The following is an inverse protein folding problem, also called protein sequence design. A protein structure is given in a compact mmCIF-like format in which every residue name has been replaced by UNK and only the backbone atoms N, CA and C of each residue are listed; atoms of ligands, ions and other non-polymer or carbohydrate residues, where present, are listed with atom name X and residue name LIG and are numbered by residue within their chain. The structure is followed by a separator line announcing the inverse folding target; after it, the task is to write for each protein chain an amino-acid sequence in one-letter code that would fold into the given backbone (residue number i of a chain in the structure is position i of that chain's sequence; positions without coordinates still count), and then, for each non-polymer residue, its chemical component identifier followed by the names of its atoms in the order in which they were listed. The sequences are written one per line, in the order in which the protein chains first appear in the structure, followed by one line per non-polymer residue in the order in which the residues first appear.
data_IF_261436456458
#
_entry.id   IF_261436456458
#
_cell.length_a   1.000
_cell.length_b   1.000
_cell.length_c   1.000
_cell.angle_alpha   90.00
_cell.angle_beta   90.00
_cell.angle_gamma   90.00
#
_symmetry.space_group_name_H-M   'P 1'
#
loop_
_entity.id
_entity.type
_entity.pdbx_description
1 polymer ?
#
# COMPACT_ATOMS: atom_id res chain seq x y z
N UNK A 1 38.24 -21.63 -33.59
CA UNK A 1 37.25 -21.19 -34.39
C UNK A 1 35.21 -21.36 -33.64
N UNK A 2 35.51 -20.66 -32.07
CA UNK A 2 34.34 -20.67 -31.44
C UNK A 2 32.70 -20.06 -32.00
N UNK A 3 31.90 -20.82 -32.43
CA UNK A 3 30.66 -20.35 -33.16
C UNK A 3 29.70 -20.39 -32.32
N UNK A 4 29.71 -19.15 -31.47
CA UNK A 4 28.15 -18.78 -30.32
C UNK A 4 27.03 -18.89 -31.29
N UNK A 5 26.31 -20.14 -30.93
CA UNK A 5 24.76 -19.93 -31.04
C UNK A 5 23.89 -19.22 -29.89
N UNK A 6 23.56 -17.97 -30.58
CA UNK A 6 22.69 -16.97 -29.84
C UNK A 6 21.32 -17.86 -30.15
N UNK A 7 20.18 -18.46 -28.82
CA UNK A 7 19.13 -18.67 -28.51
C UNK A 7 17.87 -17.76 -29.01
N UNK A 8 17.30 -18.01 -30.03
CA UNK A 8 16.53 -16.49 -30.27
C UNK A 8 15.22 -16.78 -29.65
N UNK A 9 14.70 -16.07 -28.54
CA UNK A 9 13.54 -16.72 -28.07
C UNK A 9 12.16 -15.81 -28.84
N UNK A 10 11.21 -17.00 -29.35
CA UNK A 10 10.42 -16.76 -30.12
C UNK A 10 8.99 -15.62 -29.15
N UNK A 11 9.24 -14.39 -29.15
CA UNK A 11 7.93 -13.85 -28.38
C UNK A 11 6.66 -13.94 -29.78
N UNK A 12 5.67 -14.21 -29.25
CA UNK A 12 4.50 -14.63 -29.90
C UNK A 12 3.91 -13.43 -29.73
N UNK A 13 3.99 -11.99 -30.69
CA UNK A 13 2.94 -10.78 -30.74
C UNK A 13 1.89 -11.42 -30.61
N UNK A 14 0.60 -11.06 -29.74
CA UNK A 14 -0.64 -10.76 -29.76
C UNK A 14 -1.39 -9.66 -29.69
N UNK A 15 -1.48 -8.96 -30.52
CA UNK A 15 -2.65 -7.99 -31.04
C UNK A 15 -4.09 -7.65 -29.94
N UNK A 16 -4.34 -6.85 -28.97
CA UNK A 16 -5.26 -6.38 -28.27
C UNK A 16 -6.36 -5.79 -29.38
N UNK A 17 -7.28 -6.48 -29.70
CA UNK A 17 -8.73 -5.61 -30.38
C UNK A 17 -9.70 -5.24 -28.98
N UNK A 18 -9.01 -3.97 -29.29
CA UNK A 18 -9.91 -2.98 -28.33
C UNK A 18 -11.95 -2.17 -28.74
N UNK A 19 -12.15 -3.61 -28.01
CA UNK A 19 -14.06 -2.81 -27.96
C UNK A 19 -14.43 -2.40 -27.11
N UNK A 20 -14.43 -1.00 -26.60
CA UNK A 20 -14.51 -0.08 -25.68
C UNK A 20 -16.11 0.06 -25.79
N UNK A 21 -17.42 -0.68 -25.31
CA UNK A 21 -18.62 -0.44 -25.48
C UNK A 21 -18.76 1.05 -24.63
N UNK A 22 -18.69 2.32 -25.00
CA UNK A 22 -19.59 3.41 -24.40
C UNK A 22 -20.88 3.15 -24.69
N UNK A 23 -21.44 2.82 -23.06
CA UNK A 23 -23.24 3.24 -23.06
C UNK A 23 -22.79 4.53 -22.59
N UNK A 24 -23.28 5.34 -23.88
CA UNK A 24 -23.54 7.24 -23.62
C UNK A 24 -25.02 7.09 -23.00
N UNK A 25 -25.20 7.83 -22.16
CA UNK A 25 -26.14 8.46 -21.47
C UNK A 25 -25.96 10.36 -21.68
N UNK A 26 -27.52 10.18 -22.84
CA UNK A 26 -27.81 11.72 -23.49
C UNK A 26 -27.76 12.28 -22.33
N UNK A 27 -27.56 13.44 -21.47
CA UNK A 27 -28.02 14.54 -21.07
C UNK A 27 -29.38 15.58 -21.73
N UNK A 28 -30.32 15.06 -22.02
CA UNK A 28 -31.40 16.65 -22.59
C UNK A 28 -31.09 17.38 -22.21
N UNK A 29 -30.34 18.45 -22.15
CA UNK A 29 -30.77 20.15 -22.13
C UNK A 29 -32.18 20.40 -21.84
N UNK A 30 -32.89 21.03 -21.20
CA UNK A 30 -34.19 21.50 -21.39
C UNK A 30 -33.98 23.23 -20.85
N UNK A 31 -33.87 23.81 -21.58
CA UNK A 31 -33.90 25.38 -21.70
C UNK A 31 -35.24 25.94 -21.69
N UNK A 32 -35.93 26.04 -20.29
CA UNK A 32 -36.98 27.33 -20.14
C UNK A 32 -36.51 27.92 -19.02
N UNK A 33 -36.50 28.93 -19.02
CA UNK A 33 -36.57 30.46 -18.28
C UNK A 33 -38.05 31.04 -17.54
N UNK A 34 -38.46 31.23 -16.52
CA UNK A 34 -38.32 32.55 -16.20
C UNK A 34 -39.43 32.19 -14.55
N UNK A 35 -39.37 32.94 -14.15
CA UNK A 35 -39.44 32.91 -12.15
C UNK A 35 -40.56 33.17 -11.26
N UNK A 36 -40.48 32.79 -9.65
CA UNK A 36 -41.04 33.77 -8.88
C UNK A 36 -40.41 33.52 -7.65
N UNK A 37 -40.34 34.75 -7.16
CA UNK A 37 -39.31 34.92 -5.79
C UNK A 37 -40.01 33.70 -4.53
N UNK A 38 -39.29 33.48 -3.60
CA UNK A 38 -39.41 33.58 -2.16
C UNK A 38 -38.02 33.88 -1.75
N UNK A 39 -38.16 34.06 -0.34
CA UNK A 39 -37.21 35.05 0.74
C UNK A 39 -36.30 34.20 1.30
N UNK A 40 -35.06 35.01 1.62
CA UNK A 40 -34.01 34.69 2.09
C UNK A 40 -33.78 35.40 3.30
N UNK A 41 -34.00 34.61 4.78
CA UNK A 41 -33.59 35.65 6.02
C UNK A 41 -32.44 34.91 6.73
N UNK A 42 -30.89 35.73 6.63
CA UNK A 42 -30.07 35.01 6.83
C UNK A 42 -29.73 35.91 8.64
N UNK A 43 -29.51 34.61 9.53
CA UNK A 43 -29.20 36.07 10.85
C UNK A 43 -27.76 34.26 10.96
N UNK A 44 -26.95 35.16 11.43
CA UNK A 44 -25.99 34.81 12.24
C UNK A 44 -24.83 35.98 12.93
N UNK A 45 -24.66 35.77 14.22
CA UNK A 45 -24.21 36.94 14.87
C UNK A 45 -22.95 37.35 15.47
N UNK A 46 -22.36 37.93 14.92
CA UNK A 46 -21.09 38.56 15.78
C UNK A 46 -21.28 38.53 16.88
N UNK A 47 -20.55 37.61 18.18
CA UNK A 47 -19.96 37.84 19.19
C UNK A 47 -18.60 38.35 19.35
N UNK A 48 -18.02 39.34 19.79
CA UNK A 48 -16.39 39.65 20.74
C UNK A 48 -16.85 39.44 22.15
N UNK A 49 -15.89 38.45 22.16
CA UNK A 49 -15.52 38.39 23.66
C UNK A 49 -13.85 39.30 23.97
N UNK A 50 -13.76 40.28 24.25
CA UNK A 50 -12.24 40.63 25.08
C UNK A 50 -12.34 39.98 26.32
N UNK A 51 -10.83 39.65 26.61
CA UNK A 51 -9.78 39.46 27.50
C UNK A 51 -8.39 39.81 27.55
N UNK A 52 -8.03 41.00 28.63
CA UNK A 52 -6.76 41.51 28.20
C UNK A 52 -5.64 40.54 29.48
N UNK A 53 -4.64 40.43 29.05
CA UNK A 53 -3.45 39.98 29.95
C UNK A 53 -1.92 40.19 29.13
N UNK A 54 -1.52 41.35 29.35
CA UNK A 54 -0.06 41.88 29.73
C UNK A 54 1.12 40.53 29.88
N UNK A 55 1.95 41.32 28.63
CA UNK A 55 3.62 41.27 29.30
C UNK A 55 4.56 40.03 29.19
N UNK A 56 5.87 40.66 28.84
CA UNK A 56 6.69 39.50 27.69
C UNK A 56 7.96 39.42 28.68
N UNK A 57 9.03 37.97 28.19
CA UNK A 57 10.43 38.60 28.32
C UNK A 57 11.38 37.78 26.57
N UNK A 58 11.52 38.71 25.58
CA UNK A 58 12.86 39.48 25.96
C UNK A 58 14.42 38.28 25.53
N UNK A 59 14.81 38.38 24.89
CA UNK A 59 16.93 37.87 25.14
C UNK A 59 17.13 36.77 24.71
N UNK A 60 18.03 36.84 23.60
CA UNK A 60 19.27 36.32 22.74
C UNK A 60 19.80 35.76 24.04
N UNK A 61 20.83 34.76 24.01
CA UNK A 61 21.97 35.03 24.22
C UNK A 61 22.90 33.43 23.93
N UNK A 62 23.82 33.79 23.11
CA UNK A 62 24.94 32.79 22.60
C UNK A 62 25.88 32.38 24.04
N UNK A 63 26.46 31.49 23.84
CA UNK A 63 27.97 31.04 24.45
C UNK A 63 27.19 29.24 25.78
N UNK A 64 27.92 28.43 25.13
CA UNK A 64 29.20 28.02 25.29
C UNK A 64 29.79 26.40 25.07
N UNK A 65 30.77 26.26 24.29
CA UNK A 65 31.37 25.05 23.57
C UNK A 65 31.48 24.02 24.89
N UNK A 66 31.16 22.90 25.20
CA UNK A 66 31.65 21.82 26.28
C UNK A 66 32.27 20.82 25.00
N UNK A 67 33.60 21.08 25.28
CA UNK A 67 34.56 19.84 24.99
C UNK A 67 34.08 18.33 25.32
N UNK A 68 33.87 17.88 24.37
CA UNK A 68 33.96 16.73 24.96
C UNK A 68 34.46 15.53 24.50
N UNK A 69 35.58 14.93 25.31
CA UNK A 69 37.08 14.22 25.13
C UNK A 69 36.53 12.47 24.12
N UNK A 70 37.01 12.53 23.02
CA UNK A 70 36.56 11.23 22.67
C UNK A 70 38.01 10.56 23.40
N UNK A 71 37.23 9.06 24.00
CA UNK A 71 37.91 8.10 24.81
C UNK A 71 37.72 6.72 23.32
N UNK A 72 38.86 7.03 23.04
CA UNK A 72 39.16 5.69 21.78
C UNK A 72 38.79 4.19 22.84
N UNK A 73 37.93 3.56 22.82
CA UNK A 73 37.93 2.13 22.92
C UNK A 73 37.76 1.49 21.69
N UNK A 74 39.25 1.24 21.50
CA UNK A 74 39.56 -0.24 20.84
C UNK A 74 38.78 -1.29 21.24
N UNK A 75 37.67 -1.68 20.91
CA UNK A 75 37.25 -2.83 21.10
C UNK A 75 37.01 -3.98 19.90
N UNK A 76 37.72 -5.27 19.90
CA UNK A 76 38.53 -6.30 19.11
C UNK A 76 36.95 -6.63 18.16
N UNK A 77 36.56 -6.71 17.30
CA UNK A 77 35.44 -7.09 16.52
C UNK A 77 35.52 -8.65 15.98
N UNK A 78 35.26 -9.24 17.21
CA UNK A 78 35.50 -10.72 16.50
C UNK A 78 34.06 -10.80 16.29
N UNK A 79 33.16 -11.60 14.67
CA UNK A 79 31.73 -11.25 14.65
C UNK A 79 30.80 -12.12 15.12
N UNK A 80 30.28 -11.02 15.77
CA UNK A 80 29.01 -11.02 16.34
C UNK A 80 27.75 -11.61 15.64
N UNK A 81 27.32 -12.73 15.76
CA UNK A 81 26.12 -12.98 15.14
C UNK A 81 24.96 -11.39 15.36
N UNK A 82 24.65 -11.29 14.26
CA UNK A 82 23.75 -10.20 13.86
C UNK A 82 22.57 -10.98 14.41
N UNK A 83 22.23 -10.06 15.53
CA UNK A 83 20.81 -10.87 16.74
C UNK A 83 19.48 -9.93 15.21
N UNK A 84 19.45 -9.64 14.27
CA UNK A 84 18.61 -9.46 13.33
C UNK A 84 17.39 -9.92 13.10
N UNK A 85 16.79 -8.34 14.53
CA UNK A 85 15.28 -8.33 14.58
C UNK A 85 14.14 -8.91 13.86
N UNK A 86 13.45 -9.61 14.18
CA UNK A 86 12.38 -10.30 13.27
C UNK A 86 11.48 -9.52 12.83
N UNK A 87 11.56 -9.45 11.43
CA UNK A 87 10.93 -8.95 10.47
C UNK A 87 9.95 -10.04 9.41
N UNK A 88 8.94 -9.50 8.84
CA UNK A 88 8.31 -10.09 7.45
C UNK A 88 8.60 -8.86 6.43
N UNK A 89 8.48 -9.74 5.62
CA UNK A 89 8.91 -9.47 4.10
C UNK A 89 7.65 -9.56 3.27
N UNK A 90 7.36 -8.50 2.48
CA UNK A 90 5.80 -7.84 1.44
C UNK A 90 6.71 -7.96 0.25
N UNK A 91 5.91 -8.88 -0.81
CA UNK A 91 5.63 -8.51 -1.88
C UNK A 91 4.73 -8.02 -2.57
N UNK A 92 4.44 -6.35 -3.10
CA UNK A 92 3.67 -5.81 -3.22
C UNK A 92 3.37 -5.79 -4.89
N UNK A 93 2.13 -6.57 -5.47
CA UNK A 93 2.30 -6.44 -6.94
C UNK A 93 1.22 -5.62 -7.28
N UNK A 94 1.50 -4.63 -8.02
CA UNK A 94 0.67 -3.59 -8.59
C UNK A 94 -0.70 -3.88 -9.53
N UNK A 95 -1.10 -3.08 -9.55
CA UNK A 95 -2.08 -3.62 -10.56
C UNK A 95 -2.66 -3.52 -11.94
N UNK A 96 -1.24 -2.89 -12.32
CA UNK A 96 -1.01 -2.30 -13.80
C UNK A 96 0.83 -2.64 -13.91
N UNK A 97 0.51 -4.09 -15.35
CA UNK A 97 1.72 -4.58 -15.80
C UNK A 97 2.50 -3.44 -16.02
N UNK A 98 3.80 -3.67 -16.46
CA UNK A 98 5.07 -2.78 -16.82
C UNK A 98 4.90 -3.61 -18.03
N UNK A 99 5.64 -2.45 -18.90
CA UNK A 99 5.47 -2.38 -20.47
C UNK A 99 5.98 -3.71 -20.95
N UNK A 100 6.57 -4.68 -20.74
CA UNK A 100 6.83 -5.82 -20.93
C UNK A 100 5.96 -6.68 -20.53
N UNK A 101 4.89 -6.48 -19.97
CA UNK A 101 3.93 -7.29 -19.64
C UNK A 101 3.97 -8.47 -18.23
N UNK A 102 5.52 -7.80 -17.42
CA UNK A 102 5.58 -8.39 -16.19
C UNK A 102 4.66 -7.42 -14.88
N UNK A 103 4.50 -8.50 -13.63
CA UNK A 103 4.29 -7.85 -12.82
C UNK A 103 5.22 -6.59 -12.33
N UNK A 104 4.65 -5.43 -11.91
CA UNK A 104 5.79 -4.81 -11.23
C UNK A 104 5.60 -4.89 -10.00
N UNK A 105 6.50 -5.47 -9.17
CA UNK A 105 6.57 -5.97 -7.77
C UNK A 105 7.44 -4.74 -6.95
N UNK A 106 6.86 -4.24 -5.71
CA UNK A 106 7.43 -3.51 -4.89
C UNK A 106 7.90 -4.27 -3.83
N UNK A 107 9.07 -5.01 -3.36
CA UNK A 107 9.62 -5.32 -1.84
C UNK A 107 9.14 -4.54 -0.69
N UNK A 108 9.01 -4.82 -0.26
CA UNK A 108 9.05 -4.14 1.79
C UNK A 108 9.22 -4.90 2.94
N UNK A 109 10.16 -4.33 3.75
CA UNK A 109 10.14 -5.36 5.02
C UNK A 109 9.60 -4.49 6.31
N UNK A 110 8.76 -4.87 7.33
CA UNK A 110 8.02 -4.66 8.38
C UNK A 110 8.38 -5.56 9.72
N UNK A 111 7.80 -4.78 10.73
CA UNK A 111 7.70 -5.53 11.97
C UNK A 111 6.23 -6.47 12.12
N UNK A 112 6.00 -6.90 12.59
CA UNK A 112 4.97 -7.63 13.17
C UNK A 112 4.10 -6.75 13.86
N UNK A 113 2.69 -7.81 14.22
CA UNK A 113 1.63 -7.01 15.15
C UNK A 113 1.41 -5.54 14.53
N UNK A 114 1.51 -4.93 13.15
CA UNK A 114 1.19 -3.88 12.65
C UNK A 114 0.05 -4.31 12.00
N UNK A 115 -1.12 -3.24 11.50
CA UNK A 115 -2.05 -3.34 10.59
C UNK A 115 -1.20 -3.14 9.16
N UNK A 116 -1.74 -4.26 8.21
CA UNK A 116 -1.74 -4.03 6.68
C UNK A 116 -1.31 -2.75 5.77
N UNK A 117 -2.67 -2.26 6.82
CA UNK A 117 -3.03 -0.86 5.90
C UNK A 117 -1.40 0.40 6.18
N UNK A 118 -1.31 0.44 7.49
CA UNK A 118 -0.21 0.81 7.82
C UNK A 118 1.04 0.91 7.39
N UNK A 119 1.17 -0.50 7.34
CA UNK A 119 2.42 -0.84 6.33
C UNK A 119 2.75 -0.52 4.83
N UNK A 120 1.61 -0.69 4.38
CA UNK A 120 1.01 0.16 2.76
C UNK A 120 1.46 1.30 3.13
N UNK A 121 0.50 1.89 3.67
CA UNK A 121 0.97 3.27 3.72
C UNK A 121 2.61 4.31 4.06
N UNK A 122 2.69 3.57 5.23
CA UNK A 122 4.29 4.26 5.53
C UNK A 122 5.36 3.71 4.62
N UNK A 123 5.12 2.84 3.48
CA UNK A 123 5.82 2.52 2.42
C UNK A 123 5.76 3.28 1.07
N UNK A 124 4.95 4.18 1.08
CA UNK A 124 3.84 4.78 -0.05
C UNK A 124 3.10 3.68 -0.78
N UNK A 125 3.19 2.77 -0.73
CA UNK A 125 2.45 1.84 -1.87
C UNK A 125 1.01 2.21 -1.69
N UNK A 126 0.48 2.00 -3.03
CA UNK A 126 -0.33 2.87 -3.45
C UNK A 126 -2.08 1.30 -3.09
N UNK A 127 -2.50 2.23 -2.02
CA UNK A 127 -3.67 0.82 -0.93
C UNK A 127 -5.12 1.61 -1.62
N UNK A 128 -5.20 2.68 -1.95
CA UNK A 128 -6.43 3.14 -2.29
C UNK A 128 -6.04 3.47 -4.30
N UNK A 129 -7.61 2.97 -5.15
CA UNK A 129 -7.18 3.59 -6.56
C UNK A 129 -7.58 5.16 -6.39
N UNK A 130 -7.30 5.20 -7.25
CA UNK A 130 -7.56 7.07 -8.05
C UNK A 130 -8.29 7.54 -7.12
N UNK A 131 -9.95 6.92 -7.28
CA UNK A 131 -10.61 7.95 -6.55
C UNK A 131 -11.02 7.59 -5.22
N UNK A 132 -10.20 6.53 -4.64
CA UNK A 132 -10.48 6.34 -3.03
C UNK A 132 -9.83 7.17 -2.04
N UNK A 133 -8.67 7.70 -2.78
CA UNK A 133 -7.40 8.24 -1.46
C UNK A 133 -8.33 9.05 -1.00
N UNK A 134 -8.87 10.83 -1.42
CA UNK A 134 -8.81 11.86 -0.33
C UNK A 134 -10.19 11.68 0.08
N UNK A 135 -11.51 11.02 -0.53
CA UNK A 135 -12.27 11.17 -0.31
C UNK A 135 -13.23 10.29 0.43
N UNK A 136 -12.92 8.99 0.77
CA UNK A 136 -13.78 7.79 0.49
C UNK A 136 -13.05 6.79 1.56
N UNK A 137 -12.01 7.40 2.34
CA UNK A 137 -11.45 5.77 3.09
C UNK A 137 -11.92 6.51 4.83
N UNK A 138 -12.29 5.63 5.69
CA UNK A 138 -12.76 5.37 6.82
C UNK A 138 -11.50 5.68 7.81
N UNK A 139 -10.10 5.72 7.71
CA UNK A 139 -8.98 5.64 8.37
C UNK A 139 -8.73 4.20 9.35
N UNK A 140 -9.22 3.24 8.51
CA UNK A 140 -8.98 2.00 9.32
C UNK A 140 -10.34 1.72 9.94
N UNK A 141 -11.05 2.33 10.06
CA UNK A 141 -12.29 1.87 10.93
C UNK A 141 -12.87 0.68 10.64
N UNK A 142 -13.18 -0.33 9.42
CA UNK A 142 -13.58 -1.43 8.88
C UNK A 142 -14.83 -1.09 8.32
N UNK A 143 -15.07 0.26 7.70
CA UNK A 143 -16.88 0.50 7.45
C UNK A 143 -16.73 0.96 6.03
N UNK A 144 -15.82 1.51 5.28
CA UNK A 144 -16.48 1.77 3.73
C UNK A 144 -15.78 0.67 3.01
N UNK A 145 -14.92 -0.43 3.28
CA UNK A 145 -14.43 -1.30 1.98
C UNK A 145 -13.36 -0.80 1.10
N UNK A 146 -12.87 0.02 1.66
CA UNK A 146 -11.90 1.12 0.22
C UNK A 146 -10.20 0.23 0.63
N UNK A 147 -10.23 -0.33 1.67
CA UNK A 147 -8.58 -0.69 1.80
C UNK A 147 -8.92 -2.10 1.15
N UNK A 148 -9.12 -2.07 0.27
CA UNK A 148 -8.81 -3.50 -0.73
C UNK A 148 -8.17 -4.07 -1.05
N UNK A 149 -7.31 -5.56 -0.61
CA UNK A 149 -6.01 -6.20 -0.95
C UNK A 149 -6.36 -7.59 -1.13
N UNK A 150 -5.67 -8.22 -2.46
CA UNK A 150 -5.61 -9.61 -2.48
C UNK A 150 -4.59 -10.13 -2.04
N UNK A 151 -4.30 -11.08 -1.09
CA UNK A 151 -3.50 -12.43 -0.44
C UNK A 151 -3.31 -13.50 -1.70
N UNK A 152 -2.24 -13.29 -2.36
CA UNK A 152 -2.02 -14.32 -3.14
C UNK A 152 -0.91 -15.20 -1.94
N UNK A 153 -0.01 -15.18 -1.08
CA UNK A 153 0.29 -16.22 -0.33
C UNK A 153 0.92 -15.54 1.42
N UNK A 154 0.75 -16.23 2.06
CA UNK A 154 1.13 -15.65 3.28
C UNK A 154 0.18 -15.68 3.84
N UNK A 155 -1.34 -16.21 3.96
CA UNK A 155 -2.38 -15.50 4.60
C UNK A 155 -2.52 -16.63 5.62
N UNK A 156 -1.92 -17.47 6.55
CA UNK A 156 -1.41 -17.42 7.22
C UNK A 156 -0.35 -16.52 8.25
N UNK A 157 0.35 -15.71 7.70
CA UNK A 157 1.02 -14.50 8.63
C UNK A 157 0.02 -13.37 8.81
N UNK A 158 -1.50 -13.78 8.44
CA UNK A 158 -2.13 -12.23 8.73
C UNK A 158 -3.47 -13.10 9.84
N UNK A 159 -3.49 -11.99 10.46
CA UNK A 159 -4.76 -12.45 11.91
C UNK A 159 -6.31 -12.82 11.15
N UNK A 160 -6.87 -13.46 11.81
CA UNK A 160 -8.09 -14.03 11.15
C UNK A 160 -8.60 -12.64 10.76
N UNK A 161 -9.93 -13.11 10.03
CA UNK A 161 -10.49 -12.32 9.64
C UNK A 161 -11.72 -11.82 10.78
N UNK A 162 -12.04 -10.25 11.00
CA UNK A 162 -12.76 -9.51 11.93
C UNK A 162 -14.33 -9.76 11.06
N UNK A 163 -14.92 -9.30 12.08
CA UNK A 163 -16.83 -9.59 11.84
C UNK A 163 -17.16 -8.34 10.64
N UNK A 164 -16.20 -7.04 10.85
CA UNK A 164 -16.92 -6.10 9.81
C UNK A 164 -16.00 -6.57 8.49
N UNK A 165 -14.71 -7.26 8.67
CA UNK A 165 -14.54 -7.51 7.49
C UNK A 165 -15.51 -9.16 6.76
N UNK A 166 -15.30 -9.75 7.55
CA UNK A 166 -16.77 -10.71 6.76
C UNK A 166 -17.89 -10.31 6.29
N UNK A 167 -18.53 -9.57 6.79
CA UNK A 167 -18.95 -8.74 6.55
C UNK A 167 -19.52 -8.00 5.04
N UNK A 168 -17.96 -7.29 5.05
CA UNK A 168 -17.84 -6.01 4.36
C UNK A 168 -17.32 -7.43 2.38
N UNK A 169 -16.77 -8.18 3.10
CA UNK A 169 -16.54 -9.75 1.87
C UNK A 169 -17.54 -10.27 1.48
N UNK A 170 -18.67 -10.38 1.94
CA UNK A 170 -19.87 -11.42 1.93
C UNK A 170 -19.97 -12.03 0.34
N UNK A 171 -19.45 -11.16 -0.68
CA UNK A 171 -19.67 -11.67 -2.04
C UNK A 171 -18.68 -11.28 -2.68
N UNK A 172 -17.10 -11.28 -2.25
CA UNK A 172 -15.49 -11.38 -2.70
C UNK A 172 -14.94 -12.64 -2.48
N UNK A 173 -14.10 -12.46 -3.20
CA UNK A 173 -13.00 -13.85 -3.06
C UNK A 173 -12.53 -14.16 -1.95
N UNK A 174 -12.11 -15.10 -1.46
CA UNK A 174 -11.83 -15.79 0.02
C UNK A 174 -10.19 -14.72 0.59
N UNK A 175 -9.92 -14.89 -0.68
CA UNK A 175 -8.20 -14.52 -0.46
C UNK A 175 -8.47 -13.20 -0.43
N UNK A 176 -9.02 -12.22 -0.58
CA UNK A 176 -9.54 -10.77 -0.32
C UNK A 176 -9.31 -10.62 1.16
N UNK A 177 -8.67 -9.08 1.82
CA UNK A 177 -8.50 -8.81 2.71
C UNK A 177 -8.93 -7.23 2.57
N UNK A 178 -9.77 -6.65 3.74
CA UNK A 178 -9.43 -5.14 4.12
C UNK A 178 -8.28 -5.23 5.10
N UNK A 179 -6.95 -4.55 4.40
CA UNK A 179 -5.33 -4.14 5.01
C UNK A 179 -6.01 -3.35 6.36
N UNK A 180 -6.48 -2.43 6.21
CA UNK A 180 -6.97 -1.83 7.63
C UNK A 180 -7.40 -2.72 8.62
N UNK A 181 -7.91 -4.09 8.47
CA UNK A 181 -8.70 -5.01 9.47
C UNK A 181 -7.12 -6.07 9.43
N UNK A 182 -6.39 -6.34 8.48
CA UNK A 182 -5.76 -7.58 8.62
C UNK A 182 -4.55 -6.91 9.71
N UNK A 183 -4.37 -7.95 10.57
CA UNK A 183 -2.74 -7.75 11.59
C UNK A 183 -1.36 -8.61 11.00
N UNK A 184 -0.75 -7.71 10.60
CA UNK A 184 0.71 -8.67 10.06
C UNK A 184 1.16 -9.54 11.40
N UNK A 185 1.25 -11.17 11.34
CA UNK A 185 1.67 -11.81 12.35
C UNK A 185 1.86 -11.25 13.96
N UNK A 186 2.81 -11.50 14.87
CA UNK A 186 3.06 -11.08 15.74
C UNK A 186 4.86 -10.14 15.88
N UNK A 187 5.05 -9.95 16.93
CA UNK A 187 6.34 -9.11 16.81
C UNK A 187 7.72 -9.65 16.06
N UNK A 188 7.43 -10.93 16.25
CA UNK A 188 8.84 -12.40 16.38
C UNK A 188 8.28 -12.94 15.42
N UNK A 189 6.88 -12.74 14.31
CA UNK A 189 6.92 -13.52 12.62
C UNK A 189 8.31 -13.16 12.16
N UNK A 190 8.49 -13.65 10.92
CA UNK A 190 9.05 -14.31 10.19
C UNK A 190 8.62 -14.48 8.57
N UNK A 191 8.56 -14.47 7.74
CA UNK A 191 8.37 -15.30 6.40
C UNK A 191 7.74 -13.88 5.25
N UNK A 192 7.05 -14.75 4.19
CA UNK A 192 6.83 -13.44 3.07
C UNK A 192 5.46 -13.44 2.62
N UNK A 193 4.97 -12.86 2.70
CA UNK A 193 3.32 -12.14 2.32
C UNK A 193 3.32 -11.41 0.83
N UNK A 194 2.78 -12.01 -0.22
CA UNK A 194 2.36 -11.71 -1.14
C UNK A 194 0.98 -10.88 -1.45
N UNK A 195 0.79 -9.55 -1.76
CA UNK A 195 0.06 -8.92 -1.60
C UNK A 195 -0.50 -8.03 -2.94
N UNK A 196 -1.28 -8.71 -3.81
CA UNK A 196 -1.62 -7.77 -5.00
C UNK A 196 -3.05 -6.83 -4.71
N UNK A 197 -2.37 -5.27 -5.22
CA UNK A 197 -3.39 -4.29 -4.90
C UNK A 197 -3.89 -4.17 -5.60
N UNK A 198 -5.18 -3.15 -5.27
CA UNK A 198 -5.91 -2.89 -5.85
C UNK A 198 -6.74 -4.20 -7.13
N UNK A 199 -6.89 -5.27 -6.30
CA UNK A 199 -7.53 -6.03 -6.93
C UNK A 199 -8.85 -6.50 -7.75
N UNK A 200 -9.81 -4.88 -7.95
CA UNK A 200 -10.37 -5.00 -8.36
C UNK A 200 -10.67 -3.94 -9.76
N UNK A 201 -9.10 -3.32 -9.99
CA UNK A 201 -8.69 -2.34 -10.61
C UNK A 201 -7.73 -3.46 -11.21
N UNK A 202 -7.12 -4.70 -11.83
CA UNK A 202 -6.22 -5.66 -11.95
C UNK A 202 -7.15 -5.79 -13.76
N UNK A 203 -6.57 -5.55 -14.98
CA UNK A 203 -7.09 -5.70 -15.84
C UNK A 203 -6.62 -7.14 -16.80
N UNK A 204 -5.51 -7.63 -16.17
CA UNK A 204 -4.66 -9.00 -16.12
C UNK A 204 -4.55 -9.83 -14.93
N UNK A 205 -4.85 -10.90 -15.73
CA UNK A 205 -4.16 -12.32 -14.92
C UNK A 205 -2.44 -12.39 -15.01
N UNK A 206 -2.03 -12.62 -13.87
CA UNK A 206 -0.51 -12.82 -13.44
C UNK A 206 -0.50 -14.25 -12.84
N UNK A 207 0.77 -15.22 -13.06
CA UNK A 207 0.82 -16.01 -12.26
C UNK A 207 2.50 -15.87 -11.67
N UNK A 208 2.03 -16.00 -9.89
CA UNK A 208 3.56 -15.96 -8.92
C UNK A 208 4.41 -17.27 -9.65
N UNK A 209 5.36 -17.17 -10.05
CA UNK A 209 6.55 -17.81 -10.51
C UNK A 209 7.25 -18.41 -9.51
N UNK A 210 6.44 -19.37 -9.14
CA UNK A 210 7.19 -20.37 -7.96
C UNK A 210 8.31 -21.06 -8.83
N UNK A 211 9.44 -20.25 -9.42
CA UNK A 211 10.59 -21.13 -9.82
C UNK A 211 11.56 -21.14 -8.63
N UNK A 212 11.72 -22.07 -8.06
CA UNK A 212 12.54 -23.21 -7.14
C UNK A 212 13.64 -23.43 -8.26
N UNK A 213 15.21 -22.24 -8.38
CA UNK A 213 16.18 -23.07 -9.06
C UNK A 213 16.44 -24.27 -8.92
N UNK A 214 15.77 -25.35 -9.64
CA UNK A 214 16.51 -26.81 -9.60
C UNK A 214 17.35 -26.46 -10.95
N UNK A 215 18.61 -26.96 -10.35
CA UNK A 215 19.66 -27.40 -11.13
C UNK A 215 20.83 -27.89 -10.24
N UNK A 216 20.74 -29.24 -10.10
CA UNK A 216 22.09 -29.56 -9.89
C UNK A 216 22.06 -31.33 -9.48
N UNK A 217 22.29 -32.09 -10.67
CA UNK A 217 22.84 -33.22 -10.87
C UNK A 217 22.10 -34.40 -9.89
N UNK A 218 22.61 -35.82 -10.10
CA UNK A 218 22.61 -36.48 -10.13
C UNK A 218 22.04 -37.44 -10.93
N UNK A 219 22.88 -38.03 -12.58
CA UNK A 219 22.79 -39.39 -12.96
C UNK A 219 23.18 -40.30 -12.22
N UNK A 220 22.17 -41.72 -12.71
CA UNK A 220 22.24 -42.73 -11.83
C UNK A 220 21.85 -43.74 -13.32
N UNK A 221 23.30 -44.32 -13.89
CA UNK A 221 23.10 -45.48 -14.31
C UNK A 221 22.66 -45.82 -15.45
#
# INVERSE_FOLDING_TARGET
MTSTQQHIIHVKTFSPNIQKRMGGIVIQLNSHINPTSFFSTSHNSISKHSLKSTNPPTHLCFTRINKIRANVETLNATPAAEDENPAVDFAFVHSVLLPDGTPDVHYRTANGGQKLRDIMLDHDIELYGPYARPLLNCAGGGTCGTCLVEVVQGKELLGARTEKEKEKLKRRPKNWRLACQATVGKADSRGLVVIQQLPEWKAHEWTYGKEIPEGQTVETI
#
